data_IF_258344271763
#
_entry.id   IF_258344271763
#
_cell.length_a   1.000
_cell.length_b   1.000
_cell.length_c   1.000
_cell.angle_alpha   90.00
_cell.angle_beta   90.00
_cell.angle_gamma   90.00
#
_symmetry.space_group_name_H-M   'P 1'
#
loop_
_entity.id
_entity.type
_entity.pdbx_description
1 polymer ?
#
# COMPACT_ATOMS: atom_id res chain seq x y z
N UNK A 1 -2.46 -3.03 2.98
CA UNK A 1 -3.55 -3.97 3.05
C UNK A 1 -4.04 -4.33 1.77
N UNK A 2 -4.90 -5.20 1.99
CA UNK A 2 -5.73 -5.79 0.75
C UNK A 2 -6.03 -4.65 -0.56
N UNK A 3 -5.63 -4.29 -1.66
CA UNK A 3 -6.16 -3.32 -2.18
C UNK A 3 -7.84 -3.94 -3.47
N UNK A 4 -8.31 -4.99 -3.19
CA UNK A 4 -8.36 -5.94 -4.23
C UNK A 4 -8.39 -6.21 -5.85
N UNK A 5 -7.15 -6.17 -5.97
CA UNK A 5 -6.52 -6.24 -7.35
C UNK A 5 -6.42 -7.56 -7.86
N UNK A 6 -6.97 -8.61 -7.06
CA UNK A 6 -6.50 -10.08 -7.17
C UNK A 6 -7.65 -10.57 -7.14
N UNK A 7 -8.53 -10.37 -6.56
CA UNK A 7 -10.11 -11.10 -6.16
C UNK A 7 -11.32 -10.19 -6.74
N UNK A 8 -10.81 -8.91 -7.02
CA UNK A 8 -11.88 -7.97 -7.34
C UNK A 8 -11.51 -6.36 -8.09
N UNK A 9 -11.91 -5.98 -8.96
CA UNK A 9 -11.59 -4.95 -9.52
C UNK A 9 -12.20 -3.72 -8.58
N UNK A 10 -11.31 -3.19 -8.58
CA UNK A 10 -11.26 -1.78 -8.02
C UNK A 10 -12.45 -1.43 -7.21
N UNK A 11 -13.85 -1.51 -6.93
CA UNK A 11 -14.52 -0.97 -6.47
C UNK A 11 -14.61 -1.09 -4.64
N UNK A 12 -13.81 -2.05 -4.13
CA UNK A 12 -13.52 -2.12 -2.47
C UNK A 12 -15.32 -2.23 -2.02
N UNK A 13 -15.92 -2.85 -2.52
CA UNK A 13 -17.58 -2.99 -2.36
C UNK A 13 -17.20 -4.13 -1.10
N UNK A 14 -17.47 -5.06 -1.09
CA UNK A 14 -16.76 -6.45 -0.61
C UNK A 14 -15.59 -6.40 0.07
N UNK A 15 -14.20 -6.66 -0.32
CA UNK A 15 -12.77 -6.59 -0.06
C UNK A 15 -11.95 -6.07 -0.01
N UNK A 16 -12.04 -4.52 -0.70
CA UNK A 16 -10.98 -4.17 -0.96
C UNK A 16 -10.80 -3.05 0.28
N UNK A 17 -9.81 -3.35 1.21
CA UNK A 17 -9.75 -2.56 2.30
C UNK A 17 -9.45 -0.92 1.92
N UNK A 18 -8.16 -0.73 1.33
CA UNK A 18 -8.40 0.95 0.95
C UNK A 18 -8.78 1.47 0.65
N UNK A 19 -9.95 0.57 -0.49
CA UNK A 19 -11.05 1.59 -0.82
C UNK A 19 -11.98 1.78 -0.25
N UNK A 20 -12.50 0.76 0.94
CA UNK A 20 -12.59 1.37 2.34
C UNK A 20 -12.39 2.20 3.19
N UNK A 21 -11.12 2.43 2.97
CA UNK A 21 -10.69 3.61 3.93
C UNK A 21 -10.89 4.96 3.07
N UNK A 22 -10.68 4.69 1.90
CA UNK A 22 -10.93 6.13 1.15
C UNK A 22 -11.85 6.44 1.16
N UNK A 23 -13.03 5.84 1.15
CA UNK A 23 -14.63 6.27 1.41
C UNK A 23 -14.96 6.55 2.35
N UNK A 24 -14.36 6.24 3.44
CA UNK A 24 -14.44 6.65 5.12
C UNK A 24 -13.66 8.76 5.73
N UNK A 25 -12.70 8.13 4.63
CA UNK A 25 -11.69 9.35 4.69
C UNK A 25 -12.67 10.64 3.23
N UNK A 26 -12.97 10.35 2.47
CA UNK A 26 -13.47 11.44 1.47
C UNK A 26 -14.56 11.97 2.29
N UNK A 27 -15.58 10.76 2.80
CA UNK A 27 -16.48 11.22 3.11
C UNK A 27 -16.02 12.41 4.71
N UNK A 28 -15.57 11.98 5.39
CA UNK A 28 -14.78 12.99 6.24
C UNK A 28 -14.22 14.12 6.07
N UNK A 29 -13.43 14.08 4.67
CA UNK A 29 -12.97 15.19 4.61
C UNK A 29 -13.53 16.29 3.94
N UNK A 30 -14.90 16.04 3.74
CA UNK A 30 -15.88 16.81 2.63
C UNK A 30 -16.41 18.25 3.75
N UNK A 31 -16.74 17.56 4.92
CA UNK A 31 -17.46 18.95 5.90
C UNK A 31 -16.37 20.09 6.43
N UNK A 32 -14.85 19.82 6.10
CA UNK A 32 -14.22 20.50 6.82
C UNK A 32 -12.97 21.34 5.25
N UNK A 33 -13.57 20.79 4.28
CA UNK A 33 -12.71 21.62 3.12
C UNK A 33 -13.58 22.49 3.10
N UNK A 34 -12.49 23.83 2.62
CA UNK A 34 -13.01 25.13 2.35
C UNK A 34 -13.86 25.28 0.96
N UNK A 35 -14.45 26.18 0.65
CA UNK A 35 -15.69 26.46 -0.49
C UNK A 35 -14.63 26.20 -1.90
N UNK A 36 -13.44 26.99 -1.85
CA UNK A 36 -12.64 26.80 -2.99
C UNK A 36 -12.18 25.87 -3.31
N UNK A 37 -12.21 24.70 -2.39
CA UNK A 37 -11.01 23.66 -2.99
C UNK A 37 -11.87 22.54 -3.65
N UNK A 38 -11.97 22.24 -4.58
CA UNK A 38 -12.61 21.05 -5.59
C UNK A 38 -11.77 20.21 -5.26
N UNK A 39 -11.81 19.15 -4.11
CA UNK A 39 -11.18 17.83 -3.98
C UNK A 39 -12.05 16.93 -4.61
N UNK A 40 -11.56 15.84 -5.57
CA UNK A 40 -11.70 14.84 -6.04
C UNK A 40 -12.86 14.18 -5.51
N UNK A 41 -13.70 13.44 -6.55
CA UNK A 41 -14.83 12.84 -5.82
C UNK A 41 -14.16 11.32 -5.57
N UNK A 42 -14.86 10.26 -5.30
CA UNK A 42 -14.40 9.39 -4.68
C UNK A 42 -14.23 8.07 -5.62
N UNK A 43 -15.01 8.34 -6.48
CA UNK A 43 -14.95 7.72 -8.13
C UNK A 43 -13.79 7.78 -9.04
N UNK A 44 -13.16 9.39 -8.71
CA UNK A 44 -12.03 9.64 -9.39
C UNK A 44 -10.53 8.93 -8.71
N UNK A 45 -10.79 8.85 -7.19
CA UNK A 45 -9.92 8.42 -6.22
C UNK A 45 -9.80 7.07 -6.58
N UNK A 46 -10.89 6.77 -6.41
CA UNK A 46 -10.87 4.82 -6.61
C UNK A 46 -10.46 4.42 -8.05
N UNK A 47 -9.95 5.06 -8.53
CA UNK A 47 -9.85 4.64 -10.04
C UNK A 47 -8.48 4.40 -10.42
N UNK A 48 -7.65 4.97 -9.17
CA UNK A 48 -5.87 5.09 -8.97
C UNK A 48 -5.80 4.40 -7.38
N UNK A 49 -6.72 3.44 -7.43
CA UNK A 49 -6.71 2.66 -5.97
C UNK A 49 -7.19 1.12 -7.29
N UNK A 50 -6.70 0.22 -6.36
CA UNK A 50 -6.49 -1.81 -7.15
C UNK A 50 -5.69 -1.33 -8.37
N UNK A 51 -6.38 -2.00 -9.80
CA UNK A 51 -5.63 -2.38 -10.99
C UNK A 51 -4.45 -0.94 -11.27
N UNK A 52 -4.71 0.11 -10.89
CA UNK A 52 -4.19 1.61 -11.22
C UNK A 52 -3.66 2.30 -10.01
N UNK A 53 -4.24 1.74 -8.59
CA UNK A 53 -2.94 1.86 -7.83
C UNK A 53 -1.41 1.26 -7.54
N UNK A 54 -1.19 1.26 -5.98
CA UNK A 54 0.11 1.02 -5.76
C UNK A 54 0.40 -0.57 -5.85
N UNK A 55 -0.29 -1.07 -5.85
CA UNK A 55 -0.41 -2.76 -5.59
C UNK A 55 -1.01 -3.30 -7.03
N UNK A 56 -1.33 -1.92 -7.58
CA UNK A 56 -1.95 -3.07 -8.81
C UNK A 56 -0.73 -2.71 -10.07
N UNK A 57 -0.04 -1.89 -9.38
CA UNK A 57 1.72 -1.10 -10.44
C UNK A 57 2.38 -2.39 -9.64
N UNK A 58 2.30 -2.61 -8.47
CA UNK A 58 3.52 -3.34 -7.80
C UNK A 58 3.19 -5.14 -8.52
N UNK A 59 2.00 -5.24 -8.62
CA UNK A 59 1.76 -6.81 -9.51
C UNK A 59 2.69 -7.02 -11.03
N UNK A 60 2.86 -5.71 -11.41
CA UNK A 60 3.00 -5.72 -13.07
C UNK A 60 4.32 -5.34 -13.41
N UNK A 61 4.90 -4.57 -12.46
CA UNK A 61 6.47 -3.97 -12.89
C UNK A 61 7.27 -4.95 -11.97
N UNK A 62 8.47 -4.56 -12.64
CA UNK A 62 9.69 -5.42 -11.48
C UNK A 62 9.62 -5.04 -10.44
N UNK A 63 10.28 -4.97 -9.16
CA UNK A 63 10.49 -4.73 -8.21
C UNK A 63 11.20 -3.58 -8.07
N UNK A 64 11.95 -3.08 -8.96
CA UNK A 64 13.04 -1.74 -9.08
C UNK A 64 11.68 -0.28 -9.31
N UNK A 65 10.59 -0.96 -10.24
CA UNK A 65 9.92 0.04 -10.61
C UNK A 65 8.58 0.20 -9.84
N UNK A 66 8.66 -0.87 -8.62
CA UNK A 66 6.84 -0.96 -7.95
C UNK A 66 7.19 0.07 -6.70
N UNK A 67 5.97 0.71 -6.58
CA UNK A 67 5.64 1.54 -5.31
C UNK A 67 5.84 1.20 -4.33
N UNK A 68 7.16 1.73 -2.92
CA UNK A 68 6.96 0.97 -2.06
C UNK A 68 6.12 0.49 -0.64
N UNK A 69 5.79 -0.03 0.25
CA UNK A 69 5.13 -0.26 1.01
C UNK A 69 5.32 -0.45 2.37
N UNK A 70 6.44 -0.69 2.44
CA UNK A 70 7.21 -1.65 3.61
C UNK A 70 7.49 -0.43 4.59
N UNK A 71 7.73 -0.21 5.72
CA UNK A 71 8.89 0.59 6.76
C UNK A 71 9.21 -0.53 7.77
N UNK A 72 10.83 -0.51 7.94
CA UNK A 72 11.34 -0.67 9.44
C UNK A 72 10.86 0.57 10.44
N UNK A 73 10.02 0.83 11.52
CA UNK A 73 10.50 1.83 12.39
C UNK A 73 11.36 1.52 13.65
N UNK A 74 12.15 0.99 13.54
CA UNK A 74 13.17 0.62 14.39
C UNK A 74 14.63 1.11 13.83
N UNK A 75 14.43 1.27 12.32
CA UNK A 75 15.29 2.36 11.61
C UNK A 75 15.57 3.28 11.50
N UNK A 76 15.72 4.28 11.68
CA UNK A 76 15.39 6.03 11.45
C UNK A 76 16.21 6.03 10.12
N UNK A 77 17.04 5.09 9.47
CA UNK A 77 17.09 5.58 8.24
C UNK A 77 16.28 5.03 6.75
N UNK A 78 15.34 4.39 7.11
CA UNK A 78 14.26 3.45 6.53
C UNK A 78 13.08 5.02 6.45
N UNK A 79 13.49 5.71 5.56
CA UNK A 79 12.22 6.84 5.25
C UNK A 79 11.87 6.55 3.73
N UNK A 80 11.92 5.82 3.03
CA UNK A 80 11.64 5.66 1.71
C UNK A 80 10.18 5.59 1.89
N UNK A 81 9.32 4.87 2.78
CA UNK A 81 7.71 5.35 2.45
C UNK A 81 7.25 6.82 2.87
N UNK A 82 7.96 7.58 4.30
CA UNK A 82 7.83 8.69 4.53
C UNK A 82 7.83 9.62 3.43
N UNK A 83 8.92 9.56 2.82
CA UNK A 83 9.50 10.50 1.84
C UNK A 83 8.31 10.18 0.91
N UNK A 84 7.70 9.04 0.28
CA UNK A 84 6.62 8.84 -1.07
C UNK A 84 5.46 9.31 -0.22
N UNK A 85 5.12 9.76 1.33
CA UNK A 85 3.59 10.25 1.78
C UNK A 85 4.09 11.60 1.47
N UNK A 86 5.44 12.26 1.84
CA UNK A 86 5.36 13.97 2.05
C UNK A 86 5.26 14.64 0.58
N UNK A 87 5.47 13.47 -0.32
CA UNK A 87 5.79 13.77 -1.69
C UNK A 87 4.55 13.78 -2.28
N UNK A 88 4.00 12.63 -2.20
CA UNK A 88 2.36 13.11 -2.60
C UNK A 88 1.49 13.88 -1.83
N UNK A 89 1.38 14.41 -0.69
CA UNK A 89 1.21 15.72 0.29
C UNK A 89 1.34 16.54 -0.88
N UNK A 90 3.04 17.15 -1.14
CA UNK A 90 3.40 18.02 -1.77
C UNK A 90 2.42 18.07 -2.99
N UNK A 91 2.26 17.36 -3.94
CA UNK A 91 1.68 17.02 -5.18
C UNK A 91 0.13 17.36 -5.38
N UNK A 92 -0.41 16.81 -4.23
CA UNK A 92 -1.83 16.38 -4.01
C UNK A 92 -2.59 18.32 -3.71
N UNK A 93 -1.73 19.14 -3.02
CA UNK A 93 -1.90 20.62 -2.91
C UNK A 93 -1.11 21.27 -3.75
N UNK A 94 0.06 21.02 -4.46
CA UNK A 94 -0.24 21.16 -6.09
C UNK A 94 -1.48 21.56 -6.93
N UNK A 95 -1.33 20.09 -7.19
CA UNK A 95 -2.74 19.37 -8.00
C UNK A 95 -4.06 20.92 -7.65
N UNK A 96 -4.45 20.65 -6.03
CA UNK A 96 -5.94 21.38 -5.81
C UNK A 96 -5.20 22.72 -6.30
N UNK A 97 -4.19 23.54 -6.14
CA UNK A 97 -3.73 24.71 -6.52
C UNK A 97 -3.76 24.99 -8.01
N UNK A 98 -3.79 24.29 -8.41
CA UNK A 98 -3.92 23.93 -10.07
C UNK A 98 -5.02 23.53 -10.49
N UNK A 99 -6.28 23.03 -9.94
CA UNK A 99 -7.00 22.64 -10.63
C UNK A 99 -7.20 21.38 -11.53
N UNK A 100 -6.00 20.61 -11.21
CA UNK A 100 -6.09 19.70 -11.49
C UNK A 100 -6.07 18.28 -11.46
N UNK A 101 -7.57 17.92 -11.46
CA UNK A 101 -8.18 17.32 -10.59
C UNK A 101 -8.14 15.82 -11.09
N UNK A 102 -7.70 15.39 -12.10
CA UNK A 102 -7.34 13.76 -12.30
C UNK A 102 -5.76 13.60 -10.95
N UNK A 103 -5.10 14.55 -11.82
CA UNK A 103 -3.69 14.46 -10.55
C UNK A 103 -3.66 14.64 -9.62
N UNK A 104 -4.93 15.37 -8.15
CA UNK A 104 -4.87 15.33 -7.36
C UNK A 104 -5.91 13.86 -6.94
N UNK A 105 -6.73 13.30 -7.63
CA UNK A 105 -7.50 12.60 -7.45
C UNK A 105 -5.96 10.93 -7.10
N UNK A 106 -5.09 11.32 -8.09
CA UNK A 106 -3.85 9.90 -8.01
C UNK A 106 -3.36 10.40 -6.90
N UNK A 107 -2.69 11.86 -6.71
CA UNK A 107 -1.91 11.63 -5.78
C UNK A 107 -2.76 11.39 -4.21
N UNK A 108 -3.99 11.77 -4.09
CA UNK A 108 -5.05 11.29 -3.25
C UNK A 108 -5.08 10.08 -2.85
N UNK A 109 -5.46 9.38 -3.38
CA UNK A 109 -5.29 7.46 -3.55
C UNK A 109 -4.06 6.93 -3.20
N UNK A 110 -2.83 7.37 -4.10
CA UNK A 110 -1.57 6.71 -3.45
C UNK A 110 -0.86 7.39 -2.00
N UNK A 111 -1.45 8.83 -1.28
CA UNK A 111 -0.76 9.18 -0.57
C UNK A 111 -1.76 8.25 0.53
N UNK A 112 -3.01 7.93 0.34
CA UNK A 112 -3.91 7.06 1.70
C UNK A 112 -3.57 5.90 1.52
N UNK A 113 -3.05 5.69 0.88
CA UNK A 113 -2.30 3.94 0.37
C UNK A 113 -0.85 3.96 1.36
N UNK A 114 -0.28 4.91 1.25
CA UNK A 114 0.69 4.71 1.82
C UNK A 114 1.02 4.60 3.36
N UNK A 115 0.14 5.66 3.54
CA UNK A 115 -0.26 5.82 4.71
C UNK A 115 -0.93 5.39 5.51
N UNK A 116 -1.93 3.98 5.14
CA UNK A 116 -2.75 2.92 5.32
C UNK A 116 -1.74 1.71 5.69
N UNK A 117 -0.82 1.65 4.36
CA UNK A 117 0.32 0.78 4.44
C UNK A 117 1.51 0.95 5.90
N UNK A 118 1.81 2.37 5.84
CA UNK A 118 2.69 2.74 6.61
C UNK A 118 2.19 3.00 8.13
N UNK A 119 0.60 2.76 8.79
CA UNK A 119 0.57 2.51 9.44
C UNK A 119 -0.43 1.29 10.08
N UNK A 120 -0.18 -0.18 9.10
CA UNK A 120 -0.20 -1.41 9.25
C UNK A 120 1.04 -2.40 9.78
N UNK A 121 0.77 -2.75 10.78
CA UNK A 121 2.25 -3.98 11.40
C UNK A 121 2.43 -4.86 10.91
N UNK A 122 1.35 -5.00 9.40
CA UNK A 122 2.01 -6.84 8.88
C UNK A 122 3.17 -5.74 7.45
N UNK A 123 3.02 -4.21 7.58
CA UNK A 123 4.16 -3.72 6.82
C UNK A 123 5.47 -2.98 7.35
N UNK A 124 5.20 -3.24 8.90
CA UNK A 124 6.27 -2.99 9.62
C UNK A 124 7.42 -4.15 9.69
N UNK A 125 8.08 -4.59 8.67
CA UNK A 125 9.11 -5.09 8.65
C UNK A 125 10.37 -5.08 7.46
N UNK A 126 11.35 -5.38 7.62
CA UNK A 126 12.70 -5.07 6.89
C UNK A 126 12.76 -5.67 5.73
N UNK A 127 11.66 -5.77 4.85
CA UNK A 127 11.50 -6.65 3.77
C UNK A 127 13.00 -6.70 2.72
N UNK A 128 13.37 -5.23 2.48
CA UNK A 128 14.68 -5.44 1.35
C UNK A 128 15.42 -6.59 1.72
N UNK A 129 16.21 -6.25 3.45
CA UNK A 129 17.36 -6.73 3.68
C UNK A 129 16.67 -8.42 4.34
N UNK A 130 15.43 -8.96 4.15
CA UNK A 130 15.42 -10.32 4.70
C UNK A 130 15.33 -11.14 3.14
N UNK A 131 14.57 -10.13 1.82
CA UNK A 131 14.69 -10.59 0.37
C UNK A 131 16.07 -10.85 0.03
N UNK A 132 16.92 -9.80 0.17
CA UNK A 132 18.44 -9.51 -0.43
C UNK A 132 19.10 -10.95 0.74
N UNK A 133 19.09 -11.25 1.81
CA UNK A 133 19.50 -12.72 2.48
C UNK A 133 18.86 -13.75 1.78
N UNK A 134 17.38 -13.90 1.47
CA UNK A 134 16.83 -14.94 0.90
C UNK A 134 17.89 -14.89 -0.65
N UNK A 135 18.36 -14.09 -1.22
CA UNK A 135 18.50 -14.25 -2.65
C UNK A 135 20.11 -13.74 -2.62
N UNK A 136 21.05 -14.33 -1.23
CA UNK A 136 22.32 -14.62 -1.38
C UNK A 136 23.30 -12.57 -1.47
N UNK A 137 22.64 -11.66 -1.20
CA UNK A 137 23.26 -10.55 -0.55
C UNK A 137 22.31 -9.62 -1.87
N UNK A 138 21.71 -10.03 -3.03
CA UNK A 138 21.01 -9.54 -3.99
C UNK A 138 20.15 -9.03 -3.59
N UNK A 139 20.14 -7.18 -4.04
CA UNK A 139 19.46 -6.07 -4.00
C UNK A 139 18.44 -6.26 -4.86
N UNK A 140 17.46 -4.91 -4.40
CA UNK A 140 16.42 -4.35 -5.45
C UNK A 140 16.46 -4.37 -7.31
N UNK A 141 17.76 -4.27 -7.20
CA UNK A 141 18.61 -3.65 -8.14
C UNK A 141 18.65 -4.84 -9.41
N UNK A 142 18.48 -6.21 -9.46
CA UNK A 142 18.39 -7.42 -9.91
C UNK A 142 17.29 -8.16 -10.08
N UNK A 143 16.15 -7.44 -9.38
CA UNK A 143 15.04 -7.95 -9.54
C UNK A 143 14.19 -7.22 -10.49
N UNK A 144 14.75 -7.37 -12.10
CA UNK A 144 14.83 -7.00 -13.22
C UNK A 144 13.50 -6.86 -13.99
N UNK A 145 12.94 -8.29 -13.68
CA UNK A 145 11.42 -8.66 -13.94
C UNK A 145 10.70 -8.99 -12.87
N UNK A 146 9.29 -9.32 -13.23
CA UNK A 146 8.46 -10.13 -12.32
C UNK A 146 8.81 -11.58 -12.04
N UNK A 147 9.14 -12.22 -13.25
CA UNK A 147 9.52 -13.44 -12.71
C UNK A 147 10.67 -13.27 -11.19
N UNK A 148 12.19 -13.09 -11.44
CA UNK A 148 13.17 -12.06 -11.00
C UNK A 148 12.69 -11.63 -9.20
N UNK A 149 11.83 -10.96 -9.36
CA UNK A 149 11.22 -10.28 -8.55
C UNK A 149 10.61 -11.21 -7.10
N UNK A 150 9.95 -12.44 -7.91
CA UNK A 150 9.03 -13.29 -7.20
C UNK A 150 9.91 -14.84 -6.72
N UNK A 151 11.28 -14.79 -7.40
CA UNK A 151 11.97 -16.04 -7.05
C UNK A 151 12.91 -15.52 -6.70
N UNK A 152 13.16 -16.41 -4.96
CA UNK A 152 14.27 -16.35 -4.23
C UNK A 152 15.64 -17.34 -4.84
N UNK A 153 16.89 -17.05 -4.64
CA UNK A 153 18.33 -17.51 -5.47
C UNK A 153 18.30 -18.49 -4.52
N UNK A 154 19.42 -19.64 -4.84
CA UNK A 154 20.24 -19.93 -3.96
C UNK A 154 21.46 -20.92 -4.90
N UNK A 155 22.82 -21.06 -3.86
CA UNK A 155 23.59 -21.79 -5.05
C UNK A 155 23.74 -22.77 -5.21
N UNK A 156 22.48 -23.85 -5.08
CA UNK A 156 21.97 -24.48 -5.56
C UNK A 156 20.53 -25.35 -5.56
N UNK A 157 19.97 -26.31 -6.13
CA UNK A 157 18.91 -26.55 -6.03
C UNK A 157 18.19 -26.77 -4.71
N UNK A 158 18.61 -27.44 -3.54
CA UNK A 158 18.18 -27.51 -2.48
C UNK A 158 18.12 -26.08 -2.14
N UNK A 159 18.82 -25.75 -1.88
CA UNK A 159 18.98 -23.78 -1.41
C UNK A 159 18.29 -23.23 -1.91
N UNK A 160 17.98 -23.64 -3.61
CA UNK A 160 16.88 -22.63 -4.14
C UNK A 160 15.54 -22.84 -3.81
N UNK A 161 15.02 -24.53 -3.47
CA UNK A 161 14.11 -24.61 -3.04
C UNK A 161 13.92 -24.33 -1.53
N UNK A 162 14.70 -24.59 -0.35
CA UNK A 162 14.71 -24.02 0.47
C UNK A 162 14.66 -22.52 0.77
N UNK A 163 15.28 -22.06 0.54
CA UNK A 163 14.73 -20.37 0.01
C UNK A 163 13.63 -19.61 -0.54
N UNK A 164 12.83 -20.20 -1.27
CA UNK A 164 11.55 -20.00 -1.65
C UNK A 164 10.08 -20.66 -0.86
N UNK A 165 11.00 -21.77 -0.22
CA UNK A 165 9.71 -22.09 0.62
C UNK A 165 9.82 -21.74 1.70
N UNK A 166 11.17 -20.87 2.56
CA UNK A 166 11.09 -19.80 3.80
C UNK A 166 9.93 -18.55 2.80
N UNK A 167 10.11 -18.27 1.56
CA UNK A 167 9.54 -16.88 0.82
C UNK A 167 7.71 -17.27 0.81
N UNK A 168 7.50 -18.26 0.17
CA UNK A 168 6.45 -18.75 -0.19
C UNK A 168 5.75 -20.05 0.37
N UNK A 169 6.35 -20.75 1.88
CA UNK A 169 5.60 -21.87 1.87
C UNK A 169 4.73 -21.63 2.73
N UNK A 170 4.34 -22.57 3.63
CA UNK A 170 2.57 -22.45 4.18
C UNK A 170 3.09 -21.33 5.39
N UNK A 171 4.30 -21.10 5.80
CA UNK A 171 4.62 -20.35 6.75
C UNK A 171 5.70 -19.38 6.41
N UNK A 172 5.83 -19.19 5.20
CA UNK A 172 6.49 -18.00 4.43
C UNK A 172 6.42 -16.61 4.79
N UNK A 173 7.20 -15.82 4.55
CA UNK A 173 7.28 -14.14 4.99
C UNK A 173 6.09 -13.55 4.08
N UNK A 174 6.05 -13.92 2.77
CA UNK A 174 5.29 -13.21 1.92
C UNK A 174 3.62 -14.05 1.78
N UNK A 175 3.18 -15.53 2.13
CA UNK A 175 2.47 -16.07 2.56
C UNK A 175 1.66 -15.92 3.39
N UNK A 176 2.74 -15.50 4.92
CA UNK A 176 1.74 -14.88 5.66
C UNK A 176 1.36 -13.60 5.81
N UNK A 177 2.28 -12.21 5.52
CA UNK A 177 1.53 -11.02 5.05
C UNK A 177 0.15 -11.19 4.00
N UNK A 178 0.21 -12.02 2.77
CA UNK A 178 -1.13 -12.10 2.15
C UNK A 178 -2.26 -12.10 2.40
N UNK A 179 -1.62 -13.61 3.72
CA UNK A 179 -3.37 -14.22 5.20
C UNK A 179 -3.09 -13.26 6.01
N UNK A 180 -3.01 -12.56 6.62
CA UNK A 180 -2.94 -11.29 7.15
C UNK A 180 -4.31 -10.42 6.67
N UNK A 181 -3.80 -9.95 5.28
CA UNK A 181 -4.34 -8.90 4.54
C UNK A 181 -5.85 -9.47 3.74
N UNK A 182 -5.38 -10.70 3.61
CA UNK A 182 -6.96 -11.56 3.36
C UNK A 182 -7.55 -11.71 4.69
N UNK A 183 -7.58 -12.14 5.90
CA UNK A 183 -7.93 -12.03 6.85
C UNK A 183 -8.65 -10.59 7.03
N UNK A 184 -8.06 -9.27 7.64
CA UNK A 184 -8.50 -8.36 8.01
C UNK A 184 -8.98 -7.66 7.07
N UNK A 185 -9.22 -8.48 5.36
CA UNK A 185 -9.85 -8.29 4.45
C UNK A 185 -11.70 -8.71 4.33
N UNK A 186 -11.57 -9.63 5.30
CA UNK A 186 -12.60 -10.76 5.71
C UNK A 186 -13.25 -10.21 6.56
N UNK A 187 -12.71 -9.82 7.32
CA UNK A 187 -13.24 -9.07 8.25
C UNK A 187 -14.24 -7.79 8.61
N UNK A 188 -13.60 -6.64 7.52
CA UNK A 188 -14.33 -5.90 7.21
C UNK A 188 -14.86 -5.46 6.27
N UNK A 189 -15.30 -6.96 5.30
CA UNK A 189 -16.42 -6.90 4.21
C UNK A 189 -17.11 -5.99 4.25
N UNK A 190 -18.27 -6.72 5.07
CA UNK A 190 -19.54 -6.11 6.25
C UNK A 190 -19.37 -4.93 6.74
N UNK A 191 -19.19 -4.12 7.40
CA UNK A 191 -18.86 -3.20 8.39
C UNK A 191 -18.62 -1.90 7.63
N UNK A 192 -19.70 -1.06 8.15
CA UNK A 192 -19.71 0.13 7.17
C UNK A 192 -18.93 1.37 7.73
N UNK A 193 -18.16 1.39 8.53
CA UNK A 193 -17.58 2.23 9.27
C UNK A 193 -17.83 3.96 9.10
N UNK A 194 -19.49 4.01 9.77
CA UNK A 194 -20.01 5.08 9.61
C UNK A 194 -19.62 5.79 10.35
N UNK A 195 -18.89 5.71 11.62
CA UNK A 195 -18.68 6.11 12.94
C UNK A 195 -17.05 6.41 13.16
N UNK A 196 -16.44 5.67 12.33
CA UNK A 196 -14.90 5.62 12.11
C UNK A 196 -14.41 7.08 11.99
N UNK A 197 -14.61 7.84 13.03
CA UNK A 197 -14.25 9.28 13.25
C UNK A 197 -13.64 9.24 14.49
N UNK A 198 -12.26 9.44 14.51
CA UNK A 198 -12.02 9.81 16.18
C UNK A 198 -12.34 11.34 16.61
N UNK A 199 -12.90 11.21 17.87
CA UNK A 199 -13.09 12.42 18.65
C UNK A 199 -12.08 13.67 18.82
N UNK A 200 -12.07 14.51 19.05
CA UNK A 200 -11.35 15.61 18.99
C UNK A 200 -10.31 15.11 20.02
N UNK A 201 -10.76 14.48 21.14
CA UNK A 201 -9.76 14.48 22.11
C UNK A 201 -8.73 13.17 21.65
N UNK A 202 -9.09 12.23 20.92
CA UNK A 202 -8.42 10.85 20.44
C UNK A 202 -7.45 11.66 19.11
N UNK A 203 -7.78 12.97 18.58
CA UNK A 203 -7.09 13.41 17.74
C UNK A 203 -5.93 14.29 18.67
N UNK A 204 -6.00 14.36 19.68
CA UNK A 204 -5.46 15.52 20.47
C UNK A 204 -3.92 14.48 20.91
N UNK A 205 -4.22 13.69 21.23
CA UNK A 205 -3.54 12.29 21.63
C UNK A 205 -2.50 12.05 21.32
N UNK A 206 -2.33 12.33 19.72
CA UNK A 206 -1.57 11.40 18.80
C UNK A 206 -0.46 12.76 18.40
#
# INVERSE_FOLDING_TARGET
>A
MYAGTTIRDGSGRFIGVHQKIDRVARRNIKPILPDWCDFPDIKNILHFEGKNGPDGVKRKSPAVDEPWHFINPDDPNDTALLEMIDGHIGNLAEALRTNNSERAAFEAAWMAHAITDGLTPAHHFPLEQAMAELRGGEGLETRTSILKKNLMKGDNGIELIKNNWKFWGAKGMMTTHVAFEAGVASVVAYPRFKDAIPSDDEILQV
#
